data_IF_231301531666
#
_entry.id   IF_231301531666
#
_cell.length_a   1.000
_cell.length_b   1.000
_cell.length_c   1.000
_cell.angle_alpha   90.00
_cell.angle_beta   90.00
_cell.angle_gamma   90.00
#
_symmetry.space_group_name_H-M   'P 1'
#
loop_
_entity.id
_entity.type
_entity.pdbx_description
1 polymer ?
#
# COMPACT_ATOMS: atom_id res chain seq x y z
N UNK A 1 18.84 10.36 8.40
CA UNK A 1 17.58 9.90 7.93
C UNK A 1 16.19 10.69 7.88
N UNK A 2 15.67 10.81 6.73
CA UNK A 2 14.44 11.30 6.36
C UNK A 2 13.14 10.17 6.20
N UNK A 3 11.80 10.77 7.44
CA UNK A 3 11.05 10.08 7.24
C UNK A 3 9.69 10.82 6.48
N UNK A 4 9.50 10.35 5.30
CA UNK A 4 8.65 10.11 4.33
C UNK A 4 7.06 9.86 5.07
N UNK A 5 6.42 10.20 4.98
CA UNK A 5 4.54 10.60 5.07
C UNK A 5 4.01 10.11 3.94
N UNK A 6 3.71 8.85 3.51
CA UNK A 6 3.49 8.62 1.96
C UNK A 6 1.75 8.69 1.77
N UNK A 7 1.64 9.13 0.90
CA UNK A 7 -0.15 9.21 0.97
C UNK A 7 -0.55 8.45 -0.71
N UNK A 8 -1.03 7.51 -1.06
CA UNK A 8 -1.83 7.64 -2.31
C UNK A 8 -3.04 6.82 -2.05
N UNK A 9 -3.90 7.05 -3.47
CA UNK A 9 -4.96 6.55 -3.58
C UNK A 9 -5.02 5.10 -4.34
N UNK A 10 -5.37 4.33 -4.00
CA UNK A 10 -5.45 2.73 -4.57
C UNK A 10 -6.63 3.38 -5.61
N UNK A 11 -5.92 3.45 -6.76
CA UNK A 11 -7.02 3.81 -8.59
C UNK A 11 -8.74 3.02 -8.14
N UNK A 12 -9.10 3.94 -7.75
CA UNK A 12 -10.80 3.49 -7.31
C UNK A 12 -10.93 4.28 -8.89
N UNK A 13 -11.33 3.65 -9.80
CA UNK A 13 -12.19 3.23 -11.03
C UNK A 13 -13.15 3.88 -10.97
N UNK A 14 -13.91 5.52 -10.95
CA UNK A 14 -14.96 5.86 -10.97
C UNK A 14 -14.37 7.70 -11.56
N UNK A 15 -14.72 7.22 -13.00
CA UNK A 15 -14.99 9.01 -13.16
C UNK A 15 -16.23 9.35 -13.27
N UNK A 16 -16.31 10.05 -11.37
CA UNK A 16 -17.25 11.31 -11.33
C UNK A 16 -16.91 11.89 -10.22
N UNK A 17 -16.31 13.25 -10.54
CA UNK A 17 -16.69 14.05 -9.20
C UNK A 17 -17.15 14.39 -8.28
N UNK A 18 -16.54 13.91 -6.58
CA UNK A 18 -17.01 13.83 -5.84
C UNK A 18 -17.84 14.97 -5.11
N UNK A 19 -19.22 14.82 -4.82
CA UNK A 19 -20.03 16.16 -3.94
C UNK A 19 -19.27 16.12 -2.91
N UNK A 20 -19.30 17.28 -2.36
CA UNK A 20 -18.58 17.87 -1.10
C UNK A 20 -18.41 17.80 -0.04
N UNK A 21 -19.37 16.80 0.09
CA UNK A 21 -19.60 15.98 1.62
C UNK A 21 -19.76 14.13 1.42
N UNK A 22 -18.18 13.69 1.05
CA UNK A 22 -18.56 12.18 0.17
C UNK A 22 -17.67 11.68 1.14
N UNK A 23 -17.48 10.59 1.52
CA UNK A 23 -15.89 10.02 2.53
C UNK A 23 -14.89 10.49 1.97
N UNK A 24 -13.73 10.63 2.29
CA UNK A 24 -12.15 10.24 1.76
C UNK A 24 -12.08 9.31 1.18
N UNK A 25 -11.99 8.99 -0.20
CA UNK A 25 -11.23 8.88 -1.13
C UNK A 25 -10.57 7.66 -0.54
N UNK A 26 -9.94 6.27 -0.14
CA UNK A 26 -9.76 5.43 0.71
C UNK A 26 -8.31 5.31 0.26
N UNK A 27 -7.76 6.25 0.92
CA UNK A 27 -6.57 7.34 0.48
C UNK A 27 -5.25 6.24 1.82
N UNK A 28 -4.75 5.42 1.43
CA UNK A 28 -3.78 4.89 2.12
C UNK A 28 -2.91 5.47 2.34
N UNK A 29 -1.81 5.42 3.72
CA UNK A 29 -0.70 5.99 4.28
C UNK A 29 0.07 5.23 4.71
N UNK A 30 1.50 5.26 4.93
CA UNK A 30 2.76 4.73 5.47
C UNK A 30 3.27 5.42 5.83
N UNK A 31 4.11 5.42 6.76
CA UNK A 31 5.22 5.62 6.89
C UNK A 31 6.84 5.15 6.34
N UNK A 32 7.57 5.76 5.45
CA UNK A 32 8.94 5.14 5.41
C UNK A 32 10.53 6.01 5.48
N UNK A 33 11.29 5.39 5.51
CA UNK A 33 12.53 6.14 6.44
C UNK A 33 13.38 5.66 5.15
N UNK A 34 14.03 6.84 4.79
CA UNK A 34 15.39 6.71 3.63
C UNK A 34 16.04 7.83 4.10
N UNK A 35 17.57 7.91 3.64
CA UNK A 35 18.53 9.04 3.34
C UNK A 35 18.27 10.06 2.87
N UNK A 36 18.70 11.55 2.91
CA UNK A 36 18.46 12.45 2.27
C UNK A 36 19.50 12.00 1.33
N UNK A 37 20.61 11.48 1.27
CA UNK A 37 21.22 10.77 -0.27
C UNK A 37 21.09 9.97 -1.04
N UNK A 38 19.50 9.44 -0.53
CA UNK A 38 18.73 8.41 -1.95
C UNK A 38 18.12 8.87 -2.59
N UNK A 39 18.70 8.39 -4.64
CA UNK A 39 17.84 9.07 -5.10
C UNK A 39 16.27 8.49 -5.54
N UNK A 40 15.58 10.04 -5.95
CA UNK A 40 14.28 9.81 -6.03
C UNK A 40 13.68 8.87 -6.48
N UNK A 41 14.49 7.92 -7.42
CA UNK A 41 14.04 6.73 -8.58
C UNK A 41 13.88 5.61 -7.52
N UNK A 42 14.90 5.27 -6.19
CA UNK A 42 15.39 4.61 -5.60
C UNK A 42 13.81 4.36 -4.57
N UNK A 43 14.01 5.60 -3.96
CA UNK A 43 12.39 5.98 -3.38
C UNK A 43 11.43 5.89 -3.61
N UNK A 44 11.22 6.09 -5.17
CA UNK A 44 10.35 5.28 -5.32
C UNK A 44 9.62 4.47 -5.89
N UNK A 45 10.92 3.32 -6.08
CA UNK A 45 10.65 2.08 -6.75
C UNK A 45 10.19 1.66 -4.96
N UNK A 46 11.00 2.23 -3.88
CA UNK A 46 10.59 1.18 -2.46
C UNK A 46 9.14 2.19 -2.05
N UNK A 47 8.67 3.33 -2.13
CA UNK A 47 7.35 3.14 -1.96
C UNK A 47 5.92 2.80 -2.99
N UNK A 48 6.71 2.45 -4.32
CA UNK A 48 5.56 1.94 -4.86
C UNK A 48 5.73 0.15 -4.22
N UNK A 49 6.44 -0.49 -3.99
CA UNK A 49 6.52 -1.70 -4.04
C UNK A 49 5.86 -1.96 -2.49
N UNK A 50 5.72 -0.87 -1.40
CA UNK A 50 5.26 -0.83 0.04
C UNK A 50 3.74 -0.71 -0.48
N UNK A 51 3.37 0.12 -1.28
CA UNK A 51 2.14 0.58 -1.51
C UNK A 51 1.38 -0.45 -2.00
N UNK A 52 2.24 -1.18 -2.98
CA UNK A 52 1.59 -2.51 -3.71
C UNK A 52 1.49 -3.79 -3.04
N UNK A 53 2.39 -3.63 -2.18
CA UNK A 53 2.06 -5.07 -1.32
C UNK A 53 0.51 -4.25 -0.20
N UNK A 54 0.65 -3.33 0.48
CA UNK A 54 -0.35 -2.73 1.46
C UNK A 54 -1.72 -3.01 0.48
N UNK A 55 -1.71 -2.17 -1.05
CA UNK A 55 -3.34 -2.37 -1.75
C UNK A 55 -3.69 -3.98 -1.88
N UNK A 56 -1.98 -4.88 -2.20
CA UNK A 56 -2.92 -6.24 -2.41
C UNK A 56 -3.52 -7.20 -0.95
N UNK A 57 -2.78 -6.29 0.12
CA UNK A 57 -2.89 -7.20 1.05
C UNK A 57 -4.89 -6.45 1.45
N UNK A 58 -5.31 -5.45 1.15
CA UNK A 58 -6.41 -4.69 1.16
C UNK A 58 -7.45 -5.44 0.63
N UNK A 59 -6.97 -5.35 -0.64
CA UNK A 59 -7.58 -6.26 -1.65
C UNK A 59 -7.78 -7.25 -1.40
N UNK A 60 -6.96 -8.41 -0.41
CA UNK A 60 -7.65 -9.79 -0.31
C UNK A 60 -8.25 -9.86 0.87
N UNK A 61 -8.01 -8.68 1.81
CA UNK A 61 -8.81 -8.86 2.86
C UNK A 61 -10.79 -8.24 2.52
N UNK A 62 -10.59 -7.17 1.31
CA UNK A 62 -12.12 -6.93 1.10
C UNK A 62 -12.54 -8.06 -0.27
N UNK A 63 -11.59 -9.03 -0.70
CA UNK A 63 -12.34 -10.19 -1.03
C UNK A 63 -12.71 -11.11 -0.27
N UNK A 64 -11.57 -11.48 0.80
CA UNK A 64 -12.00 -12.23 1.50
C UNK A 64 -13.56 -12.31 2.57
N UNK A 65 -13.68 -10.86 2.93
CA UNK A 65 -14.77 -10.61 3.25
C UNK A 65 -16.35 -10.91 2.25
N UNK A 66 -16.01 -10.55 1.20
CA UNK A 66 -17.44 -10.43 0.63
C UNK A 66 -17.86 -12.04 0.44
N UNK A 67 -16.81 -12.87 0.14
CA UNK A 67 -16.71 -14.53 0.39
C UNK A 67 -17.01 -15.17 1.36
N UNK A 68 -16.62 -14.95 3.05
CA UNK A 68 -16.27 -15.14 4.04
C UNK A 68 -18.02 -15.28 4.70
N UNK A 69 -18.66 -14.22 4.87
CA UNK A 69 -20.00 -14.20 4.93
C UNK A 69 -20.57 -15.26 5.21
N UNK A 70 -20.33 -16.42 4.33
CA UNK A 70 -21.30 -17.69 4.51
C UNK A 70 -20.83 -18.51 5.25
N UNK A 71 -19.50 -18.50 6.08
CA UNK A 71 -18.89 -19.76 6.64
C UNK A 71 -18.62 -19.73 8.37
N UNK A 72 -19.56 -19.30 8.46
CA UNK A 72 -19.11 -18.74 10.45
C UNK A 72 -18.32 -19.66 11.30
N UNK A 73 -17.55 -20.60 10.98
CA UNK A 73 -17.12 -21.30 12.13
C UNK A 73 -15.37 -21.07 11.04
N UNK A 74 -15.16 -21.29 10.51
CA UNK A 74 -13.92 -21.26 9.59
C UNK A 74 -13.84 -19.85 9.27
N UNK A 75 -14.41 -19.37 9.23
CA UNK A 75 -14.38 -17.92 9.09
C UNK A 75 -13.34 -17.21 10.17
N UNK A 76 -13.71 -17.28 10.95
CA UNK A 76 -12.91 -17.17 12.47
C UNK A 76 -11.84 -16.76 12.86
N UNK A 77 -11.03 -17.54 11.55
CA UNK A 77 -9.54 -17.73 11.98
C UNK A 77 -8.77 -16.64 10.71
N UNK A 78 -9.43 -17.11 9.47
CA UNK A 78 -9.39 -15.82 8.51
C UNK A 78 -9.79 -14.20 8.84
N UNK A 79 -10.64 -14.41 9.13
CA UNK A 79 -11.30 -12.88 9.62
C UNK A 79 -10.02 -12.14 11.34
N UNK A 80 -9.42 -13.29 11.49
CA UNK A 80 -8.44 -12.83 12.32
C UNK A 80 -7.69 -12.60 11.98
N UNK A 81 -6.57 -13.45 11.03
CA UNK A 81 -5.51 -12.88 10.16
C UNK A 81 -5.87 -11.82 9.15
N UNK A 82 -7.10 -11.44 8.77
CA UNK A 82 -7.37 -10.59 7.94
C UNK A 82 -7.43 -8.91 8.99
N UNK A 83 -8.06 -9.44 10.26
CA UNK A 83 -8.19 -8.15 10.96
C UNK A 83 -6.76 -7.87 11.57
N UNK A 84 -5.75 -8.66 12.03
CA UNK A 84 -4.65 -8.18 12.53
C UNK A 84 -3.95 -7.74 11.24
N UNK A 85 -3.84 -8.08 9.81
CA UNK A 85 -3.46 -7.66 8.49
C UNK A 85 -3.75 -6.21 8.37
N UNK A 86 -4.70 -6.23 8.66
CA UNK A 86 -5.40 -4.96 7.97
C UNK A 86 -5.49 -3.51 9.45
N UNK A 87 -4.83 -4.04 10.73
CA UNK A 87 -4.56 -3.33 11.86
C UNK A 87 -3.27 -2.92 11.59
N UNK A 88 -2.29 -3.79 11.01
CA UNK A 88 -1.14 -3.67 10.63
C UNK A 88 -1.32 -2.96 9.43
N UNK A 89 -1.87 -2.88 8.24
CA UNK A 89 -2.17 -1.79 6.85
C UNK A 89 -2.28 -0.72 7.28
N UNK A 90 -2.76 -0.24 8.44
CA UNK A 90 -4.27 0.78 8.81
C UNK A 90 -3.15 1.97 8.86
N UNK A 91 -3.92 3.02 8.51
CA UNK A 91 -3.35 4.37 9.05
C UNK A 91 -2.84 4.55 10.61
N UNK A 92 -3.78 3.81 11.15
CA UNK A 92 -3.11 3.85 12.89
C UNK A 92 -1.27 3.62 13.09
N UNK A 93 -0.82 2.92 12.16
CA UNK A 93 0.33 2.79 12.30
C UNK A 93 0.62 4.31 12.11
N UNK A 94 0.65 4.81 11.12
CA UNK A 94 0.93 6.22 10.81
C UNK A 94 0.88 6.86 12.16
N UNK A 95 -0.43 7.21 12.66
CA UNK A 95 -0.73 7.78 13.89
C UNK A 95 0.07 7.57 14.88
N UNK A 96 0.76 5.92 15.35
CA UNK A 96 1.95 5.63 15.98
C UNK A 96 3.00 5.49 15.64
N UNK A 97 3.07 6.34 14.70
CA UNK A 97 4.66 6.77 14.17
C UNK A 97 5.33 5.39 13.70
N UNK A 98 4.52 4.49 13.12
CA UNK A 98 5.09 2.80 13.01
C UNK A 98 5.67 2.93 11.37
N UNK A 99 6.34 2.08 11.16
CA UNK A 99 7.00 1.83 9.54
C UNK A 99 5.72 1.01 9.20
N UNK A 100 5.53 0.44 7.62
CA UNK A 100 5.14 -0.61 7.29
C UNK A 100 6.81 -1.37 6.38
N UNK A 101 6.80 -2.58 7.41
CA UNK A 101 7.80 -3.51 6.76
C UNK A 101 7.73 -4.27 4.92
N UNK A 102 8.04 -4.14 4.16
CA UNK A 102 7.61 -5.02 3.02
C UNK A 102 7.66 -6.51 3.53
N UNK A 103 8.18 -6.96 4.20
CA UNK A 103 8.81 -8.31 4.91
C UNK A 103 7.42 -8.59 5.64
N UNK A 104 6.91 -7.59 6.52
CA UNK A 104 5.85 -8.22 7.45
C UNK A 104 4.57 -8.30 6.61
N UNK A 105 4.28 -6.89 5.72
CA UNK A 105 3.18 -7.17 5.01
C UNK A 105 3.08 -8.15 3.97
N UNK A 106 4.53 -8.64 3.43
CA UNK A 106 4.41 -9.98 2.63
C UNK A 106 3.94 -11.23 3.54
N UNK A 107 4.20 -11.41 4.73
CA UNK A 107 4.12 -12.45 5.61
C UNK A 107 2.77 -12.27 6.32
N UNK A 108 1.89 -11.29 6.09
CA UNK A 108 0.57 -11.00 6.79
C UNK A 108 -0.04 -12.11 5.26
N UNK A 109 0.39 -10.83 4.32
CA UNK A 109 -0.78 -11.39 3.12
C UNK A 109 -0.39 -13.63 3.18
N UNK A 110 1.14 -13.88 2.98
CA UNK A 110 0.77 -15.31 2.83
C UNK A 110 0.47 -16.08 4.24
N UNK A 111 0.55 -15.48 5.45
CA UNK A 111 -0.52 -16.22 5.99
C UNK A 111 -1.82 -15.92 6.21
N UNK A 112 -2.47 -15.13 5.71
CA UNK A 112 -3.85 -14.83 5.02
C UNK A 112 -4.62 -15.77 3.85
N UNK A 113 -3.68 -16.52 2.92
CA UNK A 113 -3.69 -16.91 1.65
C UNK A 113 -3.69 -18.36 2.87
N UNK A 114 -2.33 -18.49 3.54
CA UNK A 114 -2.29 -20.25 4.01
C UNK A 114 -3.96 -20.33 4.62
N UNK A 115 -3.98 -19.64 5.84
CA UNK A 115 -5.06 -19.83 6.60
C UNK A 115 -6.60 -19.54 5.67
N UNK A 116 -6.83 -18.76 4.68
CA UNK A 116 -7.85 -19.33 3.46
C UNK A 116 -7.97 -20.21 3.29
N UNK A 117 -6.44 -21.25 2.77
CA UNK A 117 -6.52 -22.50 1.84
C UNK A 117 -6.81 -23.38 3.14
N UNK A 118 -6.70 -23.38 4.19
CA UNK A 118 -6.84 -24.53 5.05
C UNK A 118 -8.35 -24.24 5.77
N UNK A 119 -8.67 -22.90 5.95
CA UNK A 119 -10.25 -23.03 6.63
C UNK A 119 -11.59 -22.96 5.60
N UNK A 120 -11.21 -22.58 4.30
CA UNK A 120 -12.37 -22.43 3.77
C UNK A 120 -12.36 -23.56 2.32
N UNK A 121 -10.88 -24.37 2.40
CA UNK A 121 -10.81 -25.54 1.33
C UNK A 121 -10.71 -24.90 0.33
N UNK A 122 -10.64 -23.92 -0.27
CA UNK A 122 -10.34 -23.32 -1.32
C UNK A 122 -8.81 -23.28 -2.11
N UNK A 123 -9.29 -23.52 -3.39
CA UNK A 123 -8.12 -23.47 -4.38
C UNK A 123 -7.17 -22.48 -4.10
N UNK A 124 -5.77 -22.56 -4.07
CA UNK A 124 -4.62 -20.98 -4.05
C UNK A 124 -4.89 -20.71 -5.13
N UNK A 125 -5.36 -21.00 -6.10
CA UNK A 125 -5.39 -20.51 -7.80
C UNK A 125 -6.65 -19.49 -7.44
N UNK A 126 -8.29 -20.17 -6.73
CA UNK A 126 -9.22 -18.98 -6.42
C UNK A 126 -8.85 -17.43 -5.96
N UNK A 127 -7.78 -17.24 -4.74
CA UNK A 127 -7.19 -16.49 -4.25
C UNK A 127 -5.84 -15.75 -5.41
N UNK A 128 -4.80 -16.38 -5.52
CA UNK A 128 -4.07 -15.99 -6.64
C UNK A 128 -4.10 -15.70 -8.05
N UNK A 129 -5.50 -16.13 -8.63
CA UNK A 129 -5.97 -15.50 -9.89
C UNK A 129 -6.19 -14.44 -9.78
N UNK A 130 -6.67 -13.58 -8.77
CA UNK A 130 -6.87 -12.26 -8.76
C UNK A 130 -5.27 -10.98 -8.93
N UNK A 131 -4.11 -11.85 -8.97
CA UNK A 131 -3.69 -11.21 -9.47
C UNK A 131 -2.01 -11.40 -10.50
N UNK A 132 -2.44 -12.27 -11.03
CA UNK A 132 -0.85 -13.06 -11.96
C UNK A 132 -1.10 -11.52 -13.34
N UNK A 133 -1.51 -10.88 -13.15
CA UNK A 133 -1.50 -9.23 -14.59
C UNK A 133 -1.16 -8.47 -14.04
N UNK A 134 -1.15 -8.00 -12.46
CA UNK A 134 -0.65 -6.52 -11.41
C UNK A 134 0.32 -6.21 -10.76
N UNK A 135 0.94 -7.40 -10.47
CA UNK A 135 1.40 -7.67 -9.37
C UNK A 135 3.45 -7.06 -9.02
N UNK A 136 4.24 -6.61 -9.82
CA UNK A 136 5.60 -6.49 -9.73
C UNK A 136 5.72 -4.98 -10.22
N UNK A 137 4.71 -3.90 -11.06
CA UNK A 137 5.41 -2.71 -12.18
C UNK A 137 4.43 -1.71 -11.72
N UNK A 138 4.44 -1.49 -10.43
CA UNK A 138 3.88 0.16 -10.46
C UNK A 138 5.35 0.85 -11.21
N UNK A 139 6.04 0.44 -11.80
CA UNK A 139 7.14 1.52 -12.38
C UNK A 139 6.98 2.53 -13.01
N UNK A 140 5.47 2.83 -13.36
CA UNK A 140 5.54 3.94 -13.21
C UNK A 140 4.60 4.87 -11.82
N UNK A 141 5.70 5.37 -11.42
CA UNK A 141 5.08 6.53 -9.87
C UNK A 141 5.59 7.24 -10.29
N UNK A 142 5.19 8.52 -9.94
CA UNK A 142 5.62 10.10 -9.46
C UNK A 142 5.33 10.20 -8.14
N UNK A 143 6.18 10.75 -7.64
CA UNK A 143 6.42 11.19 -6.68
C UNK A 143 5.91 12.89 -6.45
N UNK A 144 5.59 13.08 -5.51
CA UNK A 144 4.97 14.79 -5.64
C UNK A 144 4.66 14.90 -3.88
N UNK A 145 5.66 16.10 -4.01
CA UNK A 145 6.23 17.11 -2.95
C UNK A 145 5.92 18.28 -2.85
N UNK A 146 5.13 18.54 -1.81
CA UNK A 146 4.75 20.20 -1.97
C UNK A 146 4.47 21.06 -3.10
N UNK A 147 3.39 20.19 -3.55
CA UNK A 147 2.69 20.16 -5.10
C UNK A 147 3.73 20.39 -6.75
N UNK A 148 4.81 19.69 -5.93
CA UNK A 148 5.81 19.57 -7.42
C UNK A 148 6.27 17.82 -7.52
N UNK A 149 6.39 17.46 -8.45
CA UNK A 149 6.67 15.98 -9.17
C UNK A 149 8.42 16.36 -8.45
N UNK A 150 9.08 15.21 -7.98
CA UNK A 150 10.39 14.70 -7.57
C UNK A 150 10.66 14.38 -9.07
N UNK A 151 11.66 14.66 -9.63
CA UNK A 151 12.28 14.22 -11.05
C UNK A 151 12.92 12.96 -10.93
N UNK A 152 12.90 11.94 -11.37
CA UNK A 152 13.53 10.89 -11.32
C UNK A 152 14.98 10.97 -12.18
N UNK A 153 16.28 10.89 -11.02
CA UNK A 153 17.39 11.21 -11.33
C UNK A 153 18.08 11.92 -10.77
N UNK A 154 17.35 12.73 -9.69
CA UNK A 154 17.56 13.48 -8.83
C UNK A 154 17.69 12.93 -7.54
N UNK A 155 18.02 13.45 -6.18
CA UNK A 155 18.51 12.99 -5.00
C UNK A 155 17.46 13.42 -4.15
N UNK A 156 16.59 12.99 -3.46
CA UNK A 156 16.09 13.82 -2.16
C UNK A 156 16.59 15.16 -1.33
N UNK A 157 17.79 14.95 -1.31
CA UNK A 157 18.56 16.30 -0.47
C UNK A 157 18.61 17.48 -1.17
N UNK A 158 18.55 17.13 -2.45
CA UNK A 158 18.27 18.39 -3.70
C UNK A 158 17.09 19.26 -3.72
N UNK A 159 16.12 18.41 -3.02
CA UNK A 159 14.54 19.27 -2.78
C UNK A 159 14.25 19.62 -1.19
N UNK A 160 14.82 18.93 -0.65
CA UNK A 160 14.81 19.18 1.21
C UNK A 160 15.36 19.51 1.88
N UNK A 161 16.92 19.93 1.14
CA UNK A 161 18.32 19.42 1.86
C UNK A 161 18.88 18.42 2.64
N UNK A 162 20.45 17.92 3.04
CA UNK A 162 20.51 17.51 4.23
C UNK A 162 20.11 17.50 5.36
N UNK A 163 19.20 17.50 5.63
CA UNK A 163 18.84 17.73 7.34
C UNK A 163 18.10 16.49 7.60
N UNK A 164 18.99 15.67 8.05
CA UNK A 164 18.57 14.52 9.25
C UNK A 164 17.68 14.93 9.75
N UNK A 165 16.72 14.39 10.09
CA UNK A 165 15.37 14.95 10.73
C UNK A 165 13.98 15.41 10.52
N UNK A 166 14.14 15.37 9.08
CA UNK A 166 12.59 16.60 8.47
C UNK A 166 11.82 14.86 8.44
N UNK A 167 10.55 15.36 8.43
CA UNK A 167 8.97 14.16 8.05
C UNK A 167 8.79 15.01 6.72
N UNK A 168 8.09 14.30 6.02
CA UNK A 168 7.85 14.83 4.88
C UNK A 168 6.46 14.66 4.22
N UNK A 169 5.71 15.30 3.85
CA UNK A 169 4.44 14.62 2.64
C UNK A 169 4.91 13.96 1.33
N UNK A 170 5.10 13.23 1.13
CA UNK A 170 4.77 12.47 -0.22
C UNK A 170 3.56 12.05 -0.62
N UNK A 171 3.72 12.54 -1.56
CA UNK A 171 2.50 11.83 -2.67
C UNK A 171 2.93 10.81 -4.01
N UNK A 172 2.31 9.55 -3.54
CA UNK A 172 2.75 8.72 -4.89
C UNK A 172 1.39 8.80 -5.73
N UNK A 173 1.89 8.86 -7.28
CA UNK A 173 0.78 8.78 -7.89
C UNK A 173 0.79 7.79 -8.64
N UNK A 174 0.15 7.26 -9.62
CA UNK A 174 0.09 6.29 -10.77
C UNK A 174 0.12 6.98 -11.82
N UNK A 175 1.18 6.74 -12.65
CA UNK A 175 1.22 7.44 -14.18
C UNK A 175 0.07 6.51 -15.00
N UNK A 176 -0.68 6.46 -15.50
CA UNK A 176 -1.74 5.56 -16.54
C UNK A 176 -0.70 5.81 -17.53
N UNK A 177 0.30 4.91 -17.65
CA UNK A 177 0.65 4.30 -19.19
C UNK A 177 -0.63 4.80 -20.27
N UNK A 178 -0.27 6.04 -20.87
CA UNK A 178 -1.07 6.30 -22.17
C UNK A 178 -0.26 5.62 -23.13
N UNK A 179 -0.82 4.36 -23.60
CA UNK A 179 -0.15 4.23 -24.94
C UNK A 179 -1.18 3.83 -25.88
#
# INVERSE_FOLDING_TARGET
MVVLHVRWAAASSSSSPPPPSSPEEEEMEFLHECAASTPVEDVAAALAGVAALQARLLSLCRSLRERGAAAAAAAGEVERAVAEAESYASKEQVRYNRFLSPRALREHIKNIEKTAVTALQESPEALCLQQKSSGDKLENVQLWWAGKELAMGKKLCDYIGVNDKTKIIIRLKHVPQSS
#
